data_IF_733926533224
#
_entry.id   IF_733926533224
#
_cell.length_a   1.000
_cell.length_b   1.000
_cell.length_c   1.000
_cell.angle_alpha   90.00
_cell.angle_beta   90.00
_cell.angle_gamma   90.00
#
_symmetry.space_group_name_H-M   'P 1'
#
loop_
_entity.id
_entity.type
_entity.pdbx_description
1 polymer ?
#
# COMPACT_ATOMS: atom_id res chain seq x y z
N UNK A 1 -11.61 -9.35 12.86
CA UNK A 1 -11.29 -8.59 12.06
C UNK A 1 -11.27 -8.43 10.65
N UNK A 2 -11.66 -7.69 10.12
CA UNK A 2 -12.28 -7.69 9.02
C UNK A 2 -11.38 -8.22 7.33
N UNK A 3 -11.32 -9.25 6.71
CA UNK A 3 -10.42 -9.86 5.87
C UNK A 3 -10.22 -8.61 5.23
N UNK A 4 -8.73 -8.64 5.20
CA UNK A 4 -7.86 -7.36 4.63
C UNK A 4 -8.13 -8.15 2.96
N UNK A 5 -8.12 -9.44 2.62
CA UNK A 5 -8.56 -9.72 1.06
C UNK A 5 -9.42 -9.22 0.48
N UNK A 6 -10.45 -8.82 1.04
CA UNK A 6 -11.71 -8.37 0.95
C UNK A 6 -12.50 -7.08 0.38
N UNK A 7 -11.41 -6.58 0.85
CA UNK A 7 -11.21 -4.96 0.95
C UNK A 7 -10.71 -4.08 -0.48
N UNK A 8 -11.81 -3.65 -1.36
CA UNK A 8 -11.70 -3.10 -2.32
C UNK A 8 -10.77 -1.79 -2.22
N UNK A 9 -9.52 -1.97 -2.64
CA UNK A 9 -8.36 -0.41 -2.74
C UNK A 9 -8.64 -0.36 -3.90
N UNK A 10 -9.87 0.82 -3.82
CA UNK A 10 -9.90 2.04 -5.29
C UNK A 10 -9.31 3.36 -4.16
N UNK A 11 -9.05 4.10 -4.99
CA UNK A 11 -8.23 5.53 -4.68
C UNK A 11 -9.36 6.16 -5.00
N UNK A 12 -9.49 7.50 -4.36
CA UNK A 12 -10.57 8.61 -4.85
C UNK A 12 -10.85 9.22 -6.50
N UNK A 13 -9.47 8.87 -6.93
CA UNK A 13 -9.01 9.37 -8.00
C UNK A 13 -9.03 8.31 -9.08
N UNK A 14 -9.46 7.50 -9.11
CA UNK A 14 -9.97 6.25 -9.56
C UNK A 14 -11.28 5.68 -9.77
N UNK A 15 -11.82 5.68 -8.64
CA UNK A 15 -13.46 6.16 -8.44
C UNK A 15 -14.25 7.44 -9.02
N UNK A 16 -13.57 8.39 -9.19
CA UNK A 16 -14.08 9.87 -10.37
C UNK A 16 -13.64 9.45 -11.66
N UNK A 17 -12.65 8.25 -11.97
CA UNK A 17 -12.84 7.88 -13.52
C UNK A 17 -13.29 7.01 -13.80
N UNK A 18 -14.14 5.93 -13.06
CA UNK A 18 -14.65 4.72 -13.25
C UNK A 18 -16.32 5.48 -13.29
N UNK A 19 -16.21 6.20 -12.14
CA UNK A 19 -17.70 6.94 -12.00
C UNK A 19 -17.96 8.40 -13.41
N UNK A 20 -16.69 8.43 -14.22
CA UNK A 20 -17.06 9.38 -15.02
C UNK A 20 -17.14 10.81 -14.30
N UNK A 21 -17.10 11.30 -13.17
CA UNK A 21 -17.41 12.63 -12.44
C UNK A 21 -16.19 13.12 -13.01
N UNK A 22 -16.34 14.36 -14.16
CA UNK A 22 -15.84 15.29 -14.53
C UNK A 22 -16.00 16.72 -13.26
N UNK A 23 -15.55 17.68 -13.41
CA UNK A 23 -15.30 18.90 -12.34
C UNK A 23 -16.87 19.27 -12.76
N UNK A 24 -17.17 19.65 -14.63
CA UNK A 24 -18.34 20.07 -15.19
C UNK A 24 -19.52 19.22 -14.71
N UNK A 25 -19.68 18.13 -14.40
CA UNK A 25 -20.43 16.92 -13.99
C UNK A 25 -21.07 17.32 -12.15
N UNK A 26 -19.68 17.52 -11.82
CA UNK A 26 -19.83 17.49 -10.22
C UNK A 26 -20.69 18.88 -9.81
N UNK A 27 -20.18 19.80 -10.62
CA UNK A 27 -21.25 20.98 -9.98
C UNK A 27 -22.67 20.83 -10.58
N UNK A 28 -22.53 20.08 -11.48
CA UNK A 28 -24.62 20.14 -12.12
C UNK A 28 -25.08 18.88 -11.15
N UNK A 29 -24.58 18.48 -10.14
CA UNK A 29 -25.25 17.27 -9.38
C UNK A 29 -25.69 18.51 -8.59
N UNK A 30 -26.96 17.88 -7.42
CA UNK A 30 -27.51 18.41 -6.07
C UNK A 30 -26.85 18.11 -5.61
N UNK A 31 -27.30 18.90 -4.24
CA UNK A 31 -26.39 19.56 -2.64
C UNK A 31 -26.22 18.01 -1.60
N UNK A 32 -27.60 16.79 -2.05
CA UNK A 32 -27.60 15.85 -1.51
C UNK A 32 -26.84 15.02 -2.07
N UNK A 33 -26.51 14.44 -3.43
CA UNK A 33 -25.76 13.97 -4.23
C UNK A 33 -24.09 14.56 -4.24
N UNK A 34 -23.81 15.65 -4.09
CA UNK A 34 -22.66 15.70 -3.63
C UNK A 34 -22.54 15.62 -2.14
N UNK A 35 -22.79 15.54 -0.91
CA UNK A 35 -22.82 15.67 0.29
C UNK A 35 -22.51 14.12 0.44
N UNK A 36 -23.16 13.31 -0.27
CA UNK A 36 -22.60 11.50 -0.65
C UNK A 36 -21.46 11.60 -0.89
N UNK A 37 -21.20 11.95 -1.98
CA UNK A 37 -20.11 11.97 -2.47
C UNK A 37 -18.46 12.25 -1.75
N UNK A 38 -18.83 13.41 -0.92
CA UNK A 38 -17.62 13.97 -0.22
C UNK A 38 -17.96 12.91 1.25
N UNK A 39 -18.52 12.24 1.64
CA UNK A 39 -18.98 11.24 2.41
C UNK A 39 -18.15 10.35 2.41
N UNK A 40 -18.28 9.95 1.31
CA UNK A 40 -17.14 8.52 0.52
C UNK A 40 -15.94 8.55 0.30
N UNK A 41 -15.70 9.62 -0.39
CA UNK A 41 -14.47 10.37 -0.62
C UNK A 41 -13.25 10.43 1.17
N UNK A 42 -14.32 10.80 2.05
CA UNK A 42 -13.54 10.46 3.31
C UNK A 42 -13.49 9.39 3.54
N UNK A 43 -14.10 8.62 3.32
CA UNK A 43 -14.37 7.12 3.82
C UNK A 43 -13.05 6.52 3.01
N UNK A 44 -12.70 6.45 1.46
CA UNK A 44 -11.63 5.71 0.79
C UNK A 44 -10.54 6.55 1.41
N UNK A 45 -10.39 7.69 1.87
CA UNK A 45 -8.75 8.50 2.00
C UNK A 45 -8.88 7.76 4.08
N UNK A 46 -9.90 8.08 4.96
CA UNK A 46 -9.98 6.96 5.82
C UNK A 46 -8.73 5.52 5.76
N UNK A 47 -9.68 4.82 4.30
CA UNK A 47 -9.16 3.70 4.29
C UNK A 47 -7.93 3.68 3.93
N UNK A 48 -7.46 4.10 2.59
CA UNK A 48 -6.10 4.28 2.39
C UNK A 48 -5.06 4.55 3.75
N UNK A 49 -5.46 5.50 4.55
CA UNK A 49 -4.82 5.87 5.45
C UNK A 49 -4.18 4.91 6.72
N UNK A 50 -5.20 3.57 6.72
CA UNK A 50 -5.79 2.49 8.10
C UNK A 50 -4.69 1.72 7.20
N UNK A 51 -5.17 1.07 5.93
CA UNK A 51 -4.55 0.31 5.09
C UNK A 51 -3.33 0.39 4.08
N UNK A 52 -2.55 1.48 4.57
CA UNK A 52 -1.80 1.59 3.33
C UNK A 52 -1.01 0.48 2.56
N UNK A 53 -1.04 -0.09 2.91
CA UNK A 53 -0.70 -2.02 2.40
C UNK A 53 -1.31 -2.35 0.99
N UNK A 54 -2.54 -2.05 0.95
CA UNK A 54 -3.43 -2.51 0.00
C UNK A 54 -3.53 -1.84 -1.09
N UNK A 55 -2.79 0.02 -0.80
CA UNK A 55 -3.08 0.77 -1.46
C UNK A 55 -1.55 0.63 -2.16
N UNK A 56 -0.60 -0.05 -2.25
CA UNK A 56 0.39 -0.39 -2.68
C UNK A 56 0.82 -1.26 -4.17
N UNK A 57 1.57 -0.40 -5.13
CA UNK A 57 0.92 -0.51 -6.45
C UNK A 57 2.70 -0.78 -6.89
N UNK A 58 3.32 -1.64 -6.97
CA UNK A 58 4.45 -2.73 -7.54
C UNK A 58 4.59 -1.62 -8.84
N UNK A 59 6.04 -1.58 -9.21
CA UNK A 59 6.60 -1.03 -10.61
C UNK A 59 6.79 -2.82 -11.29
N UNK A 60 7.03 -2.85 -12.44
CA UNK A 60 7.41 -4.33 -12.95
C UNK A 60 8.70 -5.29 -12.86
N UNK A 61 9.67 -4.34 -12.46
CA UNK A 61 10.83 -4.66 -11.76
C UNK A 61 10.77 -5.16 -10.00
N UNK A 62 9.83 -4.16 -9.86
CA UNK A 62 9.35 -5.25 -7.66
C UNK A 62 8.32 -6.00 -7.80
N UNK A 63 8.04 -5.94 -8.72
CA UNK A 63 6.80 -7.38 -9.07
C UNK A 63 7.68 -8.69 -9.83
N UNK A 64 8.53 -8.56 -9.87
CA UNK A 64 9.90 -10.07 -10.16
C UNK A 64 10.11 -9.88 -8.94
N UNK A 65 10.84 -9.26 -7.88
CA UNK A 65 11.61 -9.49 -6.94
C UNK A 65 10.36 -10.26 -5.80
N UNK A 66 9.11 -9.67 -5.83
CA UNK A 66 8.16 -10.06 -4.85
C UNK A 66 8.03 -11.89 -5.27
N UNK A 67 7.66 -11.69 -6.58
CA UNK A 67 7.44 -13.57 -7.79
C UNK A 67 8.11 -14.22 -7.13
N UNK A 68 9.79 -14.03 -6.95
CA UNK A 68 10.60 -14.18 -6.47
C UNK A 68 10.73 -15.46 -5.44
N UNK A 69 10.60 -16.79 -4.84
CA UNK A 69 10.38 -18.33 -4.54
C UNK A 69 11.96 -18.27 -3.64
N UNK A 70 13.04 -17.53 -4.03
CA UNK A 70 14.32 -17.66 -4.09
C UNK A 70 14.51 -17.41 -2.32
N UNK A 71 14.97 -18.48 -1.36
CA UNK A 71 15.32 -17.81 0.14
C UNK A 71 16.27 -16.55 0.46
N UNK A 72 17.20 -16.08 -0.75
CA UNK A 72 18.10 -15.16 -0.67
C UNK A 72 17.90 -14.27 -1.87
N UNK A 73 17.38 -12.93 -1.69
CA UNK A 73 17.35 -12.28 -2.85
C UNK A 73 18.63 -10.89 -2.43
N UNK A 74 18.77 -10.75 -3.28
CA UNK A 74 19.58 -9.09 -3.48
C UNK A 74 18.72 -8.07 -4.35
N UNK A 75 18.61 -7.12 -4.30
CA UNK A 75 17.65 -6.23 -5.25
C UNK A 75 19.38 -4.87 -4.94
N UNK A 76 19.72 -4.40 -6.45
CA UNK A 76 20.70 -3.60 -6.89
C UNK A 76 19.66 -2.59 -7.38
N UNK A 77 20.49 -1.32 -7.45
CA UNK A 77 19.76 -0.37 -8.03
C UNK A 77 19.70 1.03 -7.71
N UNK A 78 19.94 1.79 -8.25
CA UNK A 78 20.14 3.77 -8.27
C UNK A 78 19.87 3.81 -6.93
N UNK A 79 19.59 5.22 -6.44
CA UNK A 79 19.17 6.20 -5.28
C UNK A 79 17.64 6.56 -5.29
N UNK A 80 17.02 6.14 -5.24
CA UNK A 80 15.34 6.33 -5.05
C UNK A 80 14.28 5.12 -6.20
N UNK A 81 14.75 4.28 -6.22
CA UNK A 81 14.30 3.26 -7.07
C UNK A 81 13.41 2.49 -6.24
N UNK A 82 13.24 2.61 -5.40
CA UNK A 82 11.68 2.10 -4.17
C UNK A 82 12.52 0.89 -3.90
N UNK A 83 13.45 0.51 -3.68
CA UNK A 83 14.38 -0.78 -3.13
C UNK A 83 13.98 -0.95 -1.87
N UNK A 84 13.66 0.12 -1.17
CA UNK A 84 13.53 -0.07 0.60
C UNK A 84 11.87 -0.17 0.32
N UNK A 85 11.28 0.36 -0.32
CA UNK A 85 9.58 0.72 -0.37
C UNK A 85 9.23 -0.72 -0.98
N UNK A 86 9.77 -1.53 -1.41
CA UNK A 86 9.21 -2.88 -1.94
C UNK A 86 9.58 -3.89 -0.66
N UNK A 87 10.88 -3.48 -0.25
CA UNK A 87 11.50 -4.92 0.84
C UNK A 87 10.55 -4.63 2.53
N UNK A 88 9.93 -3.45 2.79
CA UNK A 88 9.13 -3.24 3.19
C UNK A 88 7.58 -3.43 3.42
N UNK A 89 7.31 -2.87 2.04
CA UNK A 89 6.06 -3.44 1.75
C UNK A 89 6.12 -5.11 1.60
N UNK A 90 6.66 -6.38 1.53
CA UNK A 90 6.84 -7.46 1.29
C UNK A 90 6.85 -8.18 2.66
N UNK A 91 7.37 -7.41 3.88
CA UNK A 91 7.48 -7.53 5.09
C UNK A 91 5.61 -7.44 5.57
N UNK A 92 5.98 -6.08 5.16
CA UNK A 92 4.64 -6.18 5.25
C UNK A 92 3.60 -7.14 5.05
N UNK A 93 3.29 -8.02 3.74
CA UNK A 93 2.43 -8.52 3.37
C UNK A 93 2.57 -9.58 4.11
N UNK A 94 3.49 -10.24 4.46
CA UNK A 94 4.25 -11.86 5.08
C UNK A 94 3.26 -11.31 6.34
N UNK A 95 4.04 -10.06 7.14
CA UNK A 95 3.94 -10.24 8.63
C UNK A 95 1.80 -10.45 8.98
N UNK A 96 1.52 -9.83 7.79
CA UNK A 96 -0.09 -9.60 7.91
C UNK A 96 -0.85 -10.80 7.61
N UNK A 97 0.28 -11.85 6.68
CA UNK A 97 -0.63 -13.40 5.78
C UNK A 97 -1.08 -12.92 4.83
N UNK A 98 -1.06 -11.91 3.93
CA UNK A 98 -1.69 -11.42 2.56
C UNK A 98 -0.99 -11.28 1.79
N UNK A 99 0.60 -11.58 1.91
CA UNK A 99 1.36 -11.98 0.79
C UNK A 99 0.78 -13.14 -0.63
N UNK A 100 0.71 -12.20 -1.85
CA UNK A 100 -0.46 -13.05 -2.90
C UNK A 100 1.21 -13.91 -3.59
N UNK A 101 1.93 -14.10 -3.65
CA UNK A 101 3.19 -14.96 -3.70
C UNK A 101 3.85 -16.44 -3.14
N UNK A 102 4.12 -15.89 -1.50
CA UNK A 102 3.95 -16.66 -0.73
C UNK A 102 3.20 -17.18 0.60
N UNK A 103 2.49 -18.52 1.40
CA UNK A 103 1.89 -18.59 2.66
C UNK A 103 2.31 -18.91 3.59
N UNK A 104 2.55 -17.76 4.25
CA UNK A 104 3.59 -17.44 5.48
C UNK A 104 2.54 -17.82 6.94
N UNK A 105 2.81 -18.89 7.52
CA UNK A 105 2.28 -18.69 9.04
C UNK A 105 2.46 -18.10 9.40
N UNK A 106 1.07 -17.23 9.77
CA UNK A 106 1.04 -15.73 10.73
C UNK A 106 0.44 -16.51 12.48
N UNK A 107 0.70 -15.77 13.72
CA UNK A 107 1.74 -15.14 13.47
C UNK A 107 3.27 -15.61 13.19
N UNK A 108 3.96 -14.89 12.77
CA UNK A 108 5.57 -14.91 12.44
C UNK A 108 6.25 -13.37 13.25
N UNK A 109 7.76 -14.05 12.94
CA UNK A 109 8.78 -13.06 13.76
C UNK A 109 9.84 -12.68 12.67
N UNK A 110 9.83 -11.02 12.46
CA UNK A 110 10.54 -10.76 11.16
C UNK A 110 11.81 -9.63 11.94
N UNK A 111 12.43 -9.81 10.56
CA UNK A 111 13.38 -8.94 11.45
C UNK A 111 13.95 -7.92 10.26
N UNK A 112 14.12 -6.41 10.42
CA UNK A 112 14.74 -5.91 9.38
C UNK A 112 16.18 -5.15 10.19
N UNK A 113 17.21 -5.45 9.34
CA UNK A 113 18.44 -4.82 9.70
C UNK A 113 18.84 -3.73 8.89
N UNK A 114 19.16 -2.58 9.40
CA UNK A 114 19.83 -1.53 8.63
C UNK A 114 21.44 -1.19 9.21
N UNK A 115 22.13 -0.46 9.16
CA UNK A 115 23.99 -0.20 9.20
C UNK A 115 23.24 1.04 10.30
N UNK A 116 22.57 1.30 10.88
CA UNK A 116 22.43 2.35 11.30
C UNK A 116 20.68 2.71 11.93
N UNK A 117 20.66 2.81 13.49
CA UNK A 117 19.12 2.45 14.13
C UNK A 117 18.44 4.21 13.69
N UNK A 118 19.22 4.89 14.00
CA UNK A 118 18.54 6.26 13.76
C UNK A 118 17.78 6.75 12.05
N UNK A 119 19.49 6.67 11.68
CA UNK A 119 18.91 7.27 9.58
C UNK A 119 18.72 5.85 9.54
N UNK A 120 19.04 4.90 9.23
CA UNK A 120 18.61 3.51 8.45
C UNK A 120 17.20 3.26 9.14
N UNK A 121 16.98 2.73 10.38
CA UNK A 121 15.57 2.50 10.56
C UNK A 121 14.72 3.59 10.97
N UNK A 122 15.52 4.42 12.14
CA UNK A 122 14.18 5.42 12.11
C UNK A 122 13.80 6.58 11.04
N UNK A 123 14.80 7.11 10.19
CA UNK A 123 14.54 8.04 9.16
C UNK A 123 13.87 7.34 7.85
N UNK A 124 14.68 5.95 7.65
CA UNK A 124 14.33 5.22 6.25
C UNK A 124 13.14 4.46 6.26
N UNK A 125 13.23 3.17 7.36
CA UNK A 125 12.03 2.18 7.19
C UNK A 125 10.59 2.98 7.94
N UNK A 126 11.07 3.25 9.41
CA UNK A 126 9.50 3.50 9.93
C UNK A 126 8.76 3.97 9.29
N UNK A 127 8.90 5.59 8.48
CA UNK A 127 8.14 5.87 7.78
C UNK A 127 7.66 5.75 7.04
N UNK A 128 8.00 4.63 6.29
CA UNK A 128 7.69 3.54 5.16
C UNK A 128 6.49 2.17 5.92
N UNK A 129 6.61 2.15 7.26
CA UNK A 129 6.38 1.07 7.90
C UNK A 129 4.62 1.45 8.00
N UNK A 130 4.91 3.32 8.78
CA UNK A 130 3.79 3.72 8.96
C UNK A 130 2.98 3.83 8.13
N UNK A 131 3.12 4.38 6.70
CA UNK A 131 2.33 4.42 5.97
C UNK A 131 1.86 3.54 5.02
N UNK A 132 1.98 1.65 5.36
CA UNK A 132 1.66 0.40 4.74
C UNK A 132 0.91 0.08 5.49
N UNK A 133 0.87 0.45 7.37
CA UNK A 133 0.02 -0.43 7.66
C UNK A 133 -1.01 0.54 8.48
#
# INVERSE_FOLDING_TARGET
MQNLKEIEAITWDEFKAEAGLTPERMETLSEDKLKMLMEYKFELEERQKNYGILYYRPQDYQKKFHASNKKVRLVLGGNQTGKTESGVAEDVRIALGIDPYEKIRVPNRMRICANDLDKGIGEVIMPKLDKLL
#
